data_IF_948515799696
#
_entry.id   IF_948515799696
#
_cell.length_a   1.000
_cell.length_b   1.000
_cell.length_c   1.000
_cell.angle_alpha   90.00
_cell.angle_beta   90.00
_cell.angle_gamma   90.00
#
_symmetry.space_group_name_H-M   'P 1'
#
loop_
_entity.id
_entity.type
_entity.pdbx_description
1 polymer ?
#
# COMPACT_ATOMS: atom_id res chain seq x y z
N UNK A 1 -25.73 7.13 -6.06
CA UNK A 1 -24.71 7.27 -5.09
C UNK A 1 -24.05 9.02 -5.06
N UNK A 2 -23.52 8.88 -6.71
CA UNK A 2 -23.06 10.36 -6.73
C UNK A 2 -23.68 11.71 -7.12
N UNK A 3 -25.33 11.75 -7.43
CA UNK A 3 -25.94 12.57 -7.09
C UNK A 3 -26.20 13.17 -5.47
N UNK A 4 -25.89 11.93 -4.56
CA UNK A 4 -26.45 12.04 -3.22
C UNK A 4 -25.52 12.85 -2.46
N UNK A 5 -24.13 12.95 -3.27
CA UNK A 5 -22.96 13.25 -2.28
C UNK A 5 -22.69 14.91 -3.59
N UNK A 6 -22.86 15.14 -4.55
CA UNK A 6 -23.06 15.88 -5.63
C UNK A 6 -24.25 17.11 -4.42
N UNK A 7 -25.48 16.77 -4.18
CA UNK A 7 -26.62 17.52 -3.15
C UNK A 7 -25.64 18.07 -1.77
N UNK A 8 -24.98 17.64 -1.11
CA UNK A 8 -24.08 17.68 -0.19
C UNK A 8 -23.38 18.32 -0.66
N UNK A 9 -22.22 18.38 -1.32
CA UNK A 9 -21.30 19.32 -2.02
C UNK A 9 -21.90 21.19 -2.45
N UNK A 10 -23.22 21.28 -2.92
CA UNK A 10 -23.62 21.95 -3.21
C UNK A 10 -24.55 22.77 -1.50
N UNK A 11 -24.69 21.65 -0.72
CA UNK A 11 -25.30 22.22 0.53
C UNK A 11 -24.17 22.72 1.54
N UNK A 12 -22.56 22.49 1.13
CA UNK A 12 -21.52 23.11 1.50
C UNK A 12 -21.13 22.11 2.66
N UNK A 13 -21.96 20.75 2.80
CA UNK A 13 -21.31 20.18 3.76
C UNK A 13 -20.16 19.25 3.31
N UNK A 14 -20.08 18.61 2.36
CA UNK A 14 -18.30 18.34 1.71
C UNK A 14 -18.27 19.56 0.65
N UNK A 15 -16.66 18.96 0.88
CA UNK A 15 -16.17 19.79 -0.32
C UNK A 15 -15.37 19.18 -1.26
N UNK A 16 -14.93 17.75 -1.17
CA UNK A 16 -14.15 16.67 -1.66
C UNK A 16 -14.54 15.51 -1.68
N UNK A 17 -14.99 14.25 -2.83
CA UNK A 17 -15.56 13.28 -2.33
C UNK A 17 -13.91 12.21 -2.40
N UNK A 18 -14.18 11.44 -1.91
CA UNK A 18 -12.65 9.94 -1.82
C UNK A 18 -13.38 9.10 -1.76
N UNK A 19 -12.67 8.17 -2.27
CA UNK A 19 -12.80 6.27 -2.20
C UNK A 19 -12.30 5.69 -1.81
N UNK A 20 -12.45 4.76 -1.21
CA UNK A 20 -11.23 3.46 -0.61
C UNK A 20 -11.47 2.68 -2.12
N UNK A 21 -10.21 2.14 -2.37
CA UNK A 21 -9.78 1.31 -3.76
C UNK A 21 -9.62 -0.16 -3.29
N UNK A 22 -10.53 -0.83 -3.36
CA UNK A 22 -10.92 -2.57 -2.08
C UNK A 22 -12.09 -3.13 -3.09
N UNK A 23 -11.66 -3.91 -3.80
CA UNK A 23 -12.69 -4.45 -4.83
C UNK A 23 -11.79 -5.13 -6.22
N UNK A 24 -12.94 -5.60 -7.12
CA UNK A 24 -12.60 -5.60 -8.72
C UNK A 24 -12.26 -4.57 -9.15
N UNK A 25 -10.85 -5.15 -9.92
CA UNK A 25 -10.00 -4.00 -10.44
C UNK A 25 -10.85 -3.91 -11.54
N UNK A 26 -11.19 -4.12 -12.32
CA UNK A 26 -11.66 -3.71 -13.60
C UNK A 26 -13.06 -2.49 -13.06
N UNK A 27 -13.80 -3.07 -11.91
CA UNK A 27 -14.70 -1.95 -11.55
C UNK A 27 -13.71 -0.94 -10.22
N UNK A 28 -12.58 -1.00 -10.21
CA UNK A 28 -11.85 0.19 -9.64
C UNK A 28 -11.45 1.70 -10.50
N UNK A 29 -10.85 0.65 -11.80
CA UNK A 29 -10.54 1.47 -13.20
C UNK A 29 -12.01 2.74 -13.23
N UNK A 30 -12.70 1.44 -13.63
CA UNK A 30 -13.95 2.44 -14.03
C UNK A 30 -14.52 3.74 -13.09
N UNK A 31 -14.37 3.17 -12.06
CA UNK A 31 -15.16 4.28 -10.63
C UNK A 31 -14.26 5.40 -10.99
N UNK A 32 -12.44 4.92 -11.03
CA UNK A 32 -11.55 6.19 -10.89
C UNK A 32 -11.80 7.27 -12.34
N UNK A 33 -11.93 6.36 -13.64
CA UNK A 33 -12.21 7.26 -14.84
C UNK A 33 -13.38 7.80 -15.24
N UNK A 34 -14.34 7.65 -14.07
CA UNK A 34 -15.65 8.54 -14.02
C UNK A 34 -15.20 10.26 -13.69
N UNK A 35 -14.04 10.19 -12.83
CA UNK A 35 -13.84 11.51 -12.84
C UNK A 35 -14.47 12.09 -11.57
N UNK A 36 -15.23 11.84 -10.66
CA UNK A 36 -16.23 12.17 -9.19
C UNK A 36 -15.36 12.11 -8.35
N UNK A 37 -14.52 11.16 -8.05
CA UNK A 37 -13.26 11.31 -7.22
C UNK A 37 -12.13 12.37 -7.21
N UNK A 38 -11.94 13.21 -5.88
CA UNK A 38 -11.20 13.51 -5.71
C UNK A 38 -9.63 12.74 -4.98
N UNK A 39 -9.76 11.74 -4.43
CA UNK A 39 -8.97 11.24 -3.70
C UNK A 39 -9.39 9.50 -3.58
N UNK A 40 -8.27 8.82 -3.96
CA UNK A 40 -8.40 7.01 -3.60
C UNK A 40 -7.41 6.65 -2.65
N UNK A 41 -7.56 6.05 -1.58
CA UNK A 41 -7.11 4.97 -0.94
C UNK A 41 -6.96 4.09 -1.93
N UNK A 42 -5.75 3.87 -1.63
CA UNK A 42 -4.89 3.11 -2.93
C UNK A 42 -4.28 1.76 -2.22
N UNK A 43 -4.60 0.13 -2.32
CA UNK A 43 -3.16 -0.52 -1.63
C UNK A 43 -1.99 -0.60 -2.21
N UNK A 44 -0.99 -0.66 -1.48
CA UNK A 44 0.43 0.20 -2.39
C UNK A 44 1.58 0.21 -1.37
N UNK A 45 2.22 -1.26 -0.97
CA UNK A 45 3.36 -1.44 0.07
C UNK A 45 4.51 -2.95 -1.13
N UNK A 46 5.66 -3.19 -0.27
CA UNK A 46 6.38 -4.06 -1.06
C UNK A 46 5.85 -5.12 -1.49
N UNK A 47 4.85 -5.81 -1.14
CA UNK A 47 4.19 -7.29 -1.00
C UNK A 47 3.14 -7.28 -2.04
N UNK A 48 2.79 -5.48 -2.62
CA UNK A 48 2.22 -5.78 -3.91
C UNK A 48 2.37 -4.24 -4.38
N UNK A 49 2.88 -4.11 -5.41
CA UNK A 49 3.32 -2.75 -6.41
C UNK A 49 2.57 -3.15 -7.14
N UNK A 50 1.46 -3.78 -7.97
CA UNK A 50 0.76 -3.92 -9.10
C UNK A 50 0.19 -1.94 -9.04
N UNK A 51 -0.55 -1.34 -8.33
CA UNK A 51 -0.68 -0.36 -8.51
C UNK A 51 0.08 0.55 -9.25
N UNK A 52 1.51 0.49 -9.46
CA UNK A 52 2.31 1.21 -9.82
C UNK A 52 3.01 1.04 -10.97
N UNK A 53 2.78 -0.72 -11.59
CA UNK A 53 3.75 -1.37 -12.16
C UNK A 53 2.88 -2.85 -12.35
N UNK A 54 3.77 -3.53 -13.64
CA UNK A 54 3.27 -4.94 -13.85
C UNK A 54 3.69 -5.97 -12.48
N UNK A 55 3.11 -6.76 -12.79
CA UNK A 55 3.80 -8.07 -11.57
C UNK A 55 4.38 -9.42 -12.72
N UNK A 56 4.95 -9.97 -11.68
CA UNK A 56 5.53 -11.29 -12.56
C UNK A 56 4.22 -12.45 -12.29
N UNK A 57 4.61 -12.92 -13.95
CA UNK A 57 3.16 -14.05 -13.70
C UNK A 57 3.70 -14.79 -12.39
N UNK A 58 2.27 -15.61 -12.08
CA UNK A 58 1.57 -16.06 -11.02
C UNK A 58 1.98 -16.08 -9.47
N UNK A 59 2.36 -13.72 -9.60
CA UNK A 59 2.53 -13.30 -8.27
C UNK A 59 1.46 -13.55 -7.51
N UNK A 60 1.73 -13.75 -6.25
CA UNK A 60 0.39 -14.08 -5.34
C UNK A 60 0.15 -13.02 -4.58
N UNK A 61 -0.72 -12.14 -5.68
CA UNK A 61 -1.55 -10.52 -5.10
C UNK A 61 -2.55 -10.45 -6.08
N UNK A 62 -3.60 -9.56 -5.95
CA UNK A 62 -3.99 -9.15 -6.68
C UNK A 62 -3.35 -8.14 -7.91
N UNK A 63 -3.44 -8.58 -8.94
CA UNK A 63 -2.89 -6.92 -10.06
C UNK A 63 -4.11 -5.92 -10.12
N UNK A 64 -3.22 -5.11 -9.67
CA UNK A 64 -4.17 -3.64 -10.13
C UNK A 64 -4.04 -2.34 -11.09
N UNK A 65 -3.16 -3.48 -12.23
CA UNK A 65 -2.95 -3.49 -13.48
C UNK A 65 -2.79 -1.45 -13.20
N UNK A 66 -1.69 -1.14 -12.85
CA UNK A 66 -1.37 -0.18 -12.64
C UNK A 66 -2.33 1.83 -12.43
N UNK A 67 -3.07 0.82 -11.41
CA UNK A 67 -4.25 1.62 -10.98
C UNK A 67 -3.43 3.67 -10.70
N UNK A 68 -2.49 3.71 -10.51
CA UNK A 68 -1.30 4.86 -10.13
C UNK A 68 -2.04 5.65 -12.36
N UNK A 69 -1.95 5.11 -12.99
CA UNK A 69 -2.02 5.96 -14.32
C UNK A 69 -3.59 6.44 -14.32
N UNK A 70 -4.48 5.53 -13.58
CA UNK A 70 -5.31 5.73 -14.15
C UNK A 70 -5.86 7.07 -12.82
N UNK A 71 -5.18 7.15 -11.75
CA UNK A 71 -5.66 7.75 -11.23
C UNK A 71 -4.68 9.58 -11.17
N UNK A 72 -3.42 9.57 -12.16
CA UNK A 72 -2.90 10.41 -12.77
C UNK A 72 -3.77 11.21 -14.04
N UNK A 73 -4.31 10.16 -14.69
CA UNK A 73 -4.80 11.00 -15.66
C UNK A 73 -6.39 11.15 -15.22
N UNK A 74 -7.05 11.14 -14.32
CA UNK A 74 -8.26 11.59 -13.91
C UNK A 74 -7.83 12.69 -12.68
N UNK A 75 -7.05 13.14 -12.70
CA UNK A 75 -6.55 14.30 -11.81
C UNK A 75 -7.19 13.86 -10.07
N UNK A 76 -6.72 12.38 -9.69
CA UNK A 76 -6.85 11.93 -8.69
C UNK A 76 -6.10 11.81 -7.04
N UNK A 77 -6.10 12.55 -6.25
CA UNK A 77 -5.26 11.97 -5.10
C UNK A 77 -5.14 11.03 -4.69
N UNK A 78 -3.39 10.33 -4.33
CA UNK A 78 -3.42 8.89 -4.04
C UNK A 78 -3.26 9.02 -2.44
N UNK A 79 -4.06 7.98 -2.34
CA UNK A 79 -3.64 7.95 -0.29
C UNK A 79 -3.32 6.66 -0.20
N UNK A 80 -2.17 6.17 0.15
CA UNK A 80 -1.22 4.79 0.20
C UNK A 80 -1.60 4.11 1.65
N UNK A 81 -2.77 2.82 1.24
CA UNK A 81 -3.16 2.11 2.41
C UNK A 81 -2.27 0.96 2.60
N UNK A 82 -2.67 0.01 3.45
CA UNK A 82 -1.98 -0.65 3.53
C UNK A 82 -0.41 -1.05 3.53
N UNK A 83 0.69 0.12 3.54
CA UNK A 83 1.38 0.03 3.73
C UNK A 83 2.95 -0.89 4.49
N UNK A 84 1.60 -1.17 5.99
CA UNK A 84 2.54 -2.70 6.29
C UNK A 84 1.54 -3.79 6.02
N UNK A 85 1.13 -4.12 5.17
CA UNK A 85 0.07 -5.35 4.88
C UNK A 85 0.01 -5.46 6.28
N UNK A 86 -1.17 -4.56 6.92
CA UNK A 86 -2.26 -5.06 8.28
C UNK A 86 -0.67 -5.48 8.98
N UNK A 87 0.34 -5.22 8.93
CA UNK A 87 1.46 -5.83 10.15
C UNK A 87 2.57 -6.74 9.63
N UNK A 88 1.94 -7.80 8.79
CA UNK A 88 2.75 -8.69 7.89
C UNK A 88 4.20 -8.38 7.52
N UNK A 89 4.29 -6.92 7.02
CA UNK A 89 5.58 -6.18 6.72
C UNK A 89 6.42 -6.07 7.91
N UNK A 90 6.39 -6.10 9.50
CA UNK A 90 7.17 -6.74 10.59
C UNK A 90 8.04 -7.43 10.55
N UNK A 91 7.59 -8.64 9.64
CA UNK A 91 8.43 -9.84 9.58
C UNK A 91 8.18 -11.06 11.03
N UNK A 92 6.65 -10.27 11.50
CA UNK A 92 6.76 -11.42 13.10
C UNK A 92 5.18 -11.34 12.94
N UNK A 93 5.24 -12.14 13.76
CA UNK A 93 3.35 -12.54 13.89
C UNK A 93 3.03 -12.35 15.26
N UNK A 94 3.85 -11.61 15.84
CA UNK A 94 3.55 -11.01 17.23
C UNK A 94 2.53 -9.55 17.22
N UNK A 95 1.99 -9.66 17.87
CA UNK A 95 1.58 -8.03 17.55
C UNK A 95 0.82 -7.44 19.23
N UNK A 96 1.04 -6.24 19.28
CA UNK A 96 0.62 -5.31 20.65
C UNK A 96 -0.77 -5.77 21.03
N UNK A 97 -1.31 -5.94 22.35
CA UNK A 97 -2.10 -6.25 23.16
C UNK A 97 -3.31 -5.56 22.46
N UNK A 98 -3.22 -4.34 22.51
CA UNK A 98 -4.64 -3.18 22.16
C UNK A 98 -4.41 -3.03 20.48
N UNK A 99 -3.14 -4.00 19.58
CA UNK A 99 -3.98 -3.83 18.09
C UNK A 99 -4.68 -4.38 17.67
N UNK A 100 -5.48 -4.04 16.48
CA UNK A 100 -6.67 -5.17 15.94
C UNK A 100 -5.82 -6.44 15.61
N UNK A 101 -7.02 -7.46 15.88
CA UNK A 101 -6.53 -8.64 15.77
C UNK A 101 -5.98 -8.23 13.92
N UNK A 102 -4.89 -9.90 13.41
CA UNK A 102 -4.33 -10.03 12.30
C UNK A 102 -6.20 -9.53 11.56
N UNK A 103 -5.35 -8.64 10.66
CA UNK A 103 -6.60 -8.40 9.56
C UNK A 103 -6.53 -9.58 8.47
N UNK A 104 -7.15 -9.99 8.03
CA UNK A 104 -7.72 -10.48 6.24
C UNK A 104 -6.85 -10.15 5.39
N UNK A 105 -5.64 -10.24 4.66
CA UNK A 105 -5.02 -10.38 3.36
C UNK A 105 -6.25 -9.22 2.66
N UNK A 106 -5.46 -8.34 2.28
CA UNK A 106 -5.88 -7.42 1.04
C UNK A 106 -5.03 -7.16 0.07
N UNK A 107 -5.44 -7.40 -1.02
CA UNK A 107 -4.82 -7.48 -2.33
C UNK A 107 -3.21 -8.25 -2.13
N UNK A 108 -3.12 -9.00 -1.43
CA UNK A 108 -1.43 -9.80 -1.15
C UNK A 108 -2.00 -11.42 -1.28
N UNK A 109 -1.53 -11.90 -0.49
CA UNK A 109 -2.11 -13.79 -0.62
C UNK A 109 -3.31 -14.44 0.38
N UNK A 110 -2.98 -15.29 0.38
CA UNK A 110 -4.07 -15.78 0.76
C UNK A 110 -4.46 -16.18 2.51
N UNK A 111 -3.74 -15.89 3.26
CA UNK A 111 -3.24 -15.90 4.58
C UNK A 111 -2.11 -14.12 4.74
N UNK A 112 -2.47 -14.47 6.02
CA UNK A 112 -1.38 -13.43 6.67
C UNK A 112 -0.16 -14.18 7.03
N UNK A 113 -0.31 -15.20 7.60
CA UNK A 113 1.17 -15.93 6.94
C UNK A 113 1.82 -15.68 6.10
N UNK A 114 1.02 -16.14 5.48
CA UNK A 114 2.18 -16.46 3.75
C UNK A 114 2.46 -15.32 3.81
N UNK A 115 1.55 -13.77 4.16
CA UNK A 115 2.39 -12.24 4.16
C UNK A 115 3.63 -12.64 4.75
N UNK A 116 3.65 -12.88 6.16
CA UNK A 116 4.76 -12.96 6.77
C UNK A 116 5.89 -13.56 6.51
N UNK A 117 5.66 -14.38 5.68
CA UNK A 117 6.89 -15.30 5.71
C UNK A 117 7.47 -14.81 4.18
N UNK A 118 6.59 -14.12 3.17
CA UNK A 118 7.09 -13.07 2.07
C UNK A 118 8.15 -12.31 2.96
N UNK A 119 7.00 -11.27 3.32
CA UNK A 119 8.10 -10.31 3.99
C UNK A 119 9.46 -10.37 4.49
N UNK A 120 9.14 -11.83 5.31
CA UNK A 120 11.42 -12.30 5.89
C UNK A 120 11.92 -12.25 4.42
N UNK A 121 11.25 -12.73 3.16
CA UNK A 121 12.09 -13.03 2.39
C UNK A 121 12.62 -11.56 2.11
N UNK A 122 12.22 -10.40 2.08
CA UNK A 122 12.54 -9.02 2.48
C UNK A 122 14.21 -8.81 2.95
N UNK A 123 14.65 -9.54 3.69
CA UNK A 123 15.55 -8.81 5.16
C UNK A 123 16.43 -8.84 4.56
N UNK A 124 17.43 -9.18 3.09
CA UNK A 124 18.17 -8.46 2.30
C UNK A 124 18.49 -6.89 2.62
N UNK A 125 17.34 -6.38 2.32
CA UNK A 125 17.20 -5.08 2.33
C UNK A 125 17.67 -4.04 3.67
N UNK A 126 17.47 -4.82 4.71
CA UNK A 126 17.87 -4.72 6.16
C UNK A 126 19.18 -4.79 6.19
N UNK A 127 19.72 -6.38 6.30
CA UNK A 127 21.57 -7.06 6.08
C UNK A 127 22.14 -6.07 4.98
N UNK A 128 21.87 -5.47 3.85
CA UNK A 128 22.28 -4.78 2.91
C UNK A 128 22.57 -3.12 3.45
N UNK A 129 21.94 -2.58 4.96
CA UNK A 129 21.55 -1.15 5.23
C UNK A 129 20.88 -0.42 4.15
N UNK A 130 19.97 -0.78 3.77
CA UNK A 130 18.96 0.56 3.04
C UNK A 130 17.70 0.80 4.28
N UNK A 131 17.91 -0.29 5.14
CA UNK A 131 16.68 0.22 6.15
C UNK A 131 17.25 -0.66 7.47
N UNK A 132 16.77 0.38 8.46
CA UNK A 132 17.10 -0.40 9.94
C UNK A 132 15.59 -1.69 9.80
N UNK A 133 14.90 -1.65 9.60
CA UNK A 133 13.85 -2.48 9.95
C UNK A 133 13.06 -2.33 8.48
N UNK A 134 12.14 -3.69 8.68
CA UNK A 134 10.98 -3.79 7.36
C UNK A 134 10.10 -3.01 7.23
N UNK A 135 9.57 -2.33 8.53
CA UNK A 135 8.78 -1.41 8.58
C UNK A 135 8.76 -0.27 8.27
N UNK A 136 10.36 0.45 8.53
CA UNK A 136 11.09 1.49 7.81
C UNK A 136 10.80 1.03 6.44
N UNK A 137 11.64 0.10 5.70
CA UNK A 137 11.63 -0.17 4.44
C UNK A 137 10.07 -0.01 3.72
N UNK A 138 9.29 -0.32 4.45
CA UNK A 138 7.90 -0.73 3.90
C UNK A 138 7.33 1.13 3.98
N UNK A 139 7.67 1.38 4.94
CA UNK A 139 7.17 2.94 4.84
C UNK A 139 7.61 3.49 3.79
N UNK A 140 9.10 4.02 3.66
CA UNK A 140 9.77 4.65 2.84
C UNK A 140 9.45 4.02 1.37
N UNK A 141 9.24 2.72 0.82
CA UNK A 141 8.61 2.44 -0.17
C UNK A 141 7.39 2.58 -0.68
N UNK A 142 6.44 3.04 0.42
CA UNK A 142 5.58 3.58 -0.32
C UNK A 142 5.74 5.24 -0.47
N UNK A 143 6.61 6.04 -0.25
CA UNK A 143 6.99 7.12 -0.31
C UNK A 143 7.59 7.22 -1.78
N UNK A 144 7.91 5.91 -2.17
CA UNK A 144 8.97 6.21 -3.49
C UNK A 144 8.30 6.39 -4.42
N UNK A 145 7.29 6.11 -4.70
CA UNK A 145 6.36 6.69 -5.93
C UNK A 145 5.71 7.81 -6.38
N UNK A 146 5.87 8.61 -7.52
CA UNK A 146 5.56 10.18 -7.15
C UNK A 146 4.25 10.53 -7.21
N UNK A 147 3.22 9.50 -7.75
CA UNK A 147 1.99 9.16 -7.69
C UNK A 147 1.10 9.43 -5.49
N UNK A 148 2.30 9.00 -5.05
CA UNK A 148 1.65 9.00 -3.50
C UNK A 148 2.11 10.58 -3.10
N UNK A 149 0.80 10.69 -2.82
CA UNK A 149 0.43 12.21 -1.93
C UNK A 149 0.29 11.93 -0.80
N UNK A 150 -0.14 11.02 0.19
CA UNK A 150 -0.17 10.73 0.98
C UNK A 150 -0.11 9.36 1.32
N UNK A 151 0.19 8.60 3.18
CA UNK A 151 0.14 7.66 3.46
C UNK A 151 -0.48 7.28 4.26
N UNK A 152 -1.16 6.34 5.12
CA UNK A 152 -1.86 5.88 6.16
C UNK A 152 -1.35 4.92 6.81
N UNK A 153 -0.59 5.04 7.72
CA UNK A 153 0.53 3.75 8.63
C UNK A 153 -0.57 3.66 9.99
N UNK A 154 -1.07 2.40 10.26
CA UNK A 154 -1.91 1.76 11.34
C UNK A 154 -0.36 1.92 12.68
N UNK A 155 -0.76 1.97 13.92
CA UNK A 155 -0.02 2.36 14.90
C UNK A 155 -0.90 2.02 16.02
N UNK A 156 0.12 0.84 16.91
CA UNK A 156 -0.84 0.45 18.66
C UNK A 156 0.01 1.29 19.32
N UNK A 157 1.24 2.04 19.68
CA UNK A 157 2.11 2.20 20.41
C UNK A 157 2.69 4.08 20.03
N UNK A 158 2.86 4.73 20.70
CA UNK A 158 3.69 6.04 20.41
C UNK A 158 4.87 5.83 19.66
N UNK A 159 5.94 4.52 20.43
CA UNK A 159 7.37 3.97 19.88
C UNK A 159 7.17 3.55 18.09
N UNK A 160 6.39 3.12 18.00
CA UNK A 160 5.52 3.21 16.31
C UNK A 160 5.09 4.38 15.76
N UNK A 161 4.89 5.06 16.57
CA UNK A 161 4.20 6.56 15.72
C UNK A 161 6.08 7.09 15.39
N UNK A 162 6.97 7.39 16.34
CA UNK A 162 8.05 7.70 16.48
C UNK A 162 9.21 7.13 15.37
N UNK A 163 9.15 5.45 15.23
CA UNK A 163 9.46 5.13 14.11
C UNK A 163 8.65 5.25 12.85
N UNK A 164 7.89 5.53 12.74
CA UNK A 164 7.28 5.88 11.30
C UNK A 164 7.37 7.31 10.89
N UNK A 165 7.51 8.11 12.04
CA UNK A 165 7.87 9.51 11.84
C UNK A 165 9.57 9.94 11.67
N UNK A 166 10.04 9.24 11.75
CA UNK A 166 11.51 8.83 11.37
C UNK A 166 12.14 8.55 10.16
N UNK A 167 11.09 7.38 9.68
CA UNK A 167 11.12 6.22 8.24
C UNK A 167 10.69 7.52 7.57
N UNK A 168 9.97 8.55 7.71
CA UNK A 168 9.60 9.71 6.64
C UNK A 168 10.41 10.42 6.70
N UNK A 169 10.72 11.04 7.50
CA UNK A 169 12.04 12.15 7.21
C UNK A 169 13.44 11.46 6.53
N UNK A 170 13.60 10.33 6.73
CA UNK A 170 14.58 9.43 6.02
C UNK A 170 14.34 9.64 4.38
N UNK A 171 12.79 9.52 4.05
CA UNK A 171 12.51 9.99 2.71
C UNK A 171 12.31 8.81 2.17
N UNK A 172 11.86 8.35 0.54
CA UNK A 172 12.11 7.51 -0.46
C UNK A 172 13.01 6.37 0.01
N UNK A 173 12.85 5.52 -0.48
CA UNK A 173 14.23 4.21 -0.48
C UNK A 173 15.11 4.67 -1.34
N UNK A 174 16.54 4.35 -1.73
CA UNK A 174 16.92 4.52 -3.15
C UNK A 174 17.03 3.41 -4.12
N UNK A 175 17.06 4.12 -4.82
CA UNK A 175 17.18 3.80 -6.42
C UNK A 175 17.67 1.88 -6.23
N UNK A 176 18.73 1.92 -5.79
CA UNK A 176 19.31 0.03 -5.18
C UNK A 176 18.59 -0.48 -4.59
N UNK A 177 18.07 0.06 -3.64
CA UNK A 177 17.18 -0.83 -2.75
C UNK A 177 15.78 -1.13 -3.30
N UNK A 178 15.28 -0.11 -4.19
CA UNK A 178 14.12 -0.25 -5.25
C UNK A 178 14.48 -1.44 -6.22
N UNK A 179 15.70 -1.72 -7.01
CA UNK A 179 15.95 -2.61 -7.66
C UNK A 179 16.21 -4.07 -7.15
N UNK A 180 16.89 -4.15 -6.02
CA UNK A 180 16.65 -5.49 -5.64
C UNK A 180 15.70 -5.97 -4.94
N UNK A 181 14.66 -5.04 -4.01
CA UNK A 181 13.27 -5.13 -3.92
C UNK A 181 12.19 -6.08 -5.03
N UNK A 182 12.83 -5.10 -6.54
CA UNK A 182 12.05 -5.82 -7.99
C UNK A 182 12.73 -7.29 -7.92
N UNK A 183 14.11 -7.45 -7.31
CA UNK A 183 14.77 -8.92 -7.76
C UNK A 183 14.26 -9.87 -7.13
N UNK A 184 14.05 -9.29 -5.62
CA UNK A 184 13.31 -10.18 -4.53
C UNK A 184 12.16 -10.71 -5.13
N UNK A 185 11.19 -9.84 -5.14
CA UNK A 185 9.35 -10.41 -5.68
C UNK A 185 9.59 -11.51 -6.75
N UNK A 186 10.87 -11.64 -7.44
CA UNK A 186 10.79 -12.24 -8.34
C UNK A 186 10.46 -13.85 -7.90
N UNK A 187 10.54 -14.29 -7.01
CA UNK A 187 11.14 -15.38 -5.99
C UNK A 187 9.43 -15.32 -5.82
N UNK A 188 8.67 -14.88 -5.37
CA UNK A 188 7.44 -14.82 -4.61
C UNK A 188 6.60 -15.86 -5.62
N UNK A 189 6.24 -16.43 -4.81
CA UNK A 189 4.88 -17.70 -5.50
C UNK A 189 3.74 -17.66 -4.54
N UNK A 190 2.59 -18.42 -4.85
CA UNK A 190 1.24 -18.72 -4.18
C UNK A 190 0.28 -18.71 -4.89
N UNK A 191 -0.99 -18.32 -4.21
CA UNK A 191 -2.50 -18.10 -5.16
C UNK A 191 -2.55 -16.13 -4.31
N UNK A 192 -3.29 -15.63 -5.27
CA UNK A 192 -3.68 -14.23 -4.94
C UNK A 192 -5.17 -14.53 -4.57
N UNK A 193 -5.57 -13.88 -3.07
CA UNK A 193 -6.71 -13.89 -2.59
C UNK A 193 -7.48 -13.31 -3.10
#
# INVERSE_FOLDING_TARGET
>A
LTQAFERLRQQGKIRFLGLTGVGDTAALHQVIDAGVFHSAQVVYNMLNPSAAGELPANYPAQDYERLFDHTKEAGVGVVGIRVLAGGALSGSAERHSIASPAPEPIGSAMSYDADIDRARRLMPLIEQGFAASLTEAATRFALSHPAMGTILVGMATPQEFDASLEAVRKGPLPRAALDLLATLRQGFSGEPR
#
